data_IF_846079854332
#
_entry.id   IF_846079854332
#
_cell.length_a   1.000
_cell.length_b   1.000
_cell.length_c   1.000
_cell.angle_alpha   90.00
_cell.angle_beta   90.00
_cell.angle_gamma   90.00
#
_symmetry.space_group_name_H-M   'P 1'
#
loop_
_entity.id
_entity.type
_entity.pdbx_description
1 polymer ?
#
# COMPACT_ATOMS: atom_id res chain seq x y z
N UNK A 1 -32.21 -39.61 -9.99
CA UNK A 1 -31.40 -38.23 -9.81
C UNK A 1 -30.23 -38.03 -10.57
N UNK A 2 -29.69 -38.68 -11.29
CA UNK A 2 -29.21 -38.38 -12.40
C UNK A 2 -29.00 -37.10 -13.39
N UNK A 3 -30.87 -37.31 -13.65
CA UNK A 3 -30.84 -36.62 -14.89
C UNK A 3 -31.15 -34.92 -14.23
N UNK A 4 -31.73 -34.71 -12.65
CA UNK A 4 -31.75 -33.35 -12.11
C UNK A 4 -30.29 -32.41 -12.34
N UNK A 5 -29.60 -33.60 -11.82
CA UNK A 5 -28.08 -33.07 -11.94
C UNK A 5 -27.62 -32.76 -12.68
N UNK A 6 -27.76 -33.36 -14.44
CA UNK A 6 -27.29 -32.85 -15.93
C UNK A 6 -27.96 -31.53 -16.17
N UNK A 7 -29.19 -31.15 -15.78
CA UNK A 7 -30.07 -30.01 -15.88
C UNK A 7 -29.64 -29.25 -14.98
N UNK A 8 -29.23 -28.84 -13.68
CA UNK A 8 -28.98 -28.05 -12.75
C UNK A 8 -27.22 -27.87 -13.69
N UNK A 9 -26.52 -28.96 -13.59
CA UNK A 9 -24.84 -28.45 -14.36
C UNK A 9 -24.66 -28.36 -15.84
N UNK A 10 -26.51 -27.39 -16.26
CA UNK A 10 -26.48 -27.11 -17.88
C UNK A 10 -26.97 -25.85 -17.29
N UNK A 11 -27.87 -25.38 -16.67
CA UNK A 11 -28.71 -24.36 -16.61
C UNK A 11 -27.60 -23.24 -15.68
N UNK A 12 -26.89 -23.90 -14.64
CA UNK A 12 -25.97 -23.10 -13.61
C UNK A 12 -25.08 -22.46 -14.27
N UNK A 13 -24.04 -22.57 -15.32
CA UNK A 13 -23.03 -21.72 -16.16
C UNK A 13 -23.80 -20.70 -16.94
N UNK A 14 -24.67 -21.29 -17.58
CA UNK A 14 -25.41 -20.20 -18.64
C UNK A 14 -26.44 -19.00 -17.68
N UNK A 15 -26.64 -19.34 -16.37
CA UNK A 15 -27.35 -18.28 -15.26
C UNK A 15 -25.99 -17.67 -14.78
N UNK A 16 -24.65 -18.10 -14.61
CA UNK A 16 -23.47 -17.54 -13.86
C UNK A 16 -23.28 -16.93 -15.23
N UNK A 17 -23.20 -17.21 -16.58
CA UNK A 17 -22.22 -16.03 -17.63
C UNK A 17 -23.52 -15.03 -18.00
N UNK A 18 -25.02 -15.55 -17.71
CA UNK A 18 -25.60 -13.97 -17.76
C UNK A 18 -25.41 -12.85 -16.89
N UNK A 19 -25.01 -13.76 -15.58
CA UNK A 19 -25.05 -12.26 -13.83
C UNK A 19 -23.71 -12.08 -14.53
N UNK A 20 -22.60 -12.67 -15.31
CA UNK A 20 -21.38 -11.89 -15.36
C UNK A 20 -21.47 -11.09 -15.98
N UNK A 21 -22.33 -10.95 -17.49
CA UNK A 21 -22.79 -9.98 -18.58
C UNK A 21 -23.32 -8.91 -18.19
N UNK A 22 -24.11 -8.94 -16.89
CA UNK A 22 -25.23 -7.86 -15.96
C UNK A 22 -24.32 -6.98 -15.24
N UNK A 23 -23.31 -8.10 -14.69
CA UNK A 23 -22.99 -7.69 -13.10
C UNK A 23 -21.39 -7.04 -13.63
N UNK A 24 -20.99 -7.57 -14.49
CA UNK A 24 -19.38 -7.36 -14.35
C UNK A 24 -19.51 -5.65 -14.89
N UNK A 25 -20.07 -5.07 -16.29
CA UNK A 25 -19.83 -3.78 -16.48
C UNK A 25 -20.34 -2.66 -15.71
N UNK A 26 -21.40 -2.96 -14.93
CA UNK A 26 -21.62 -2.01 -13.77
C UNK A 26 -20.25 -2.03 -12.80
N UNK A 27 -19.72 -3.21 -12.31
CA UNK A 27 -18.67 -3.51 -11.26
C UNK A 27 -17.65 -2.44 -12.00
N UNK A 28 -17.33 -2.72 -13.47
CA UNK A 28 -16.29 -1.87 -14.30
C UNK A 28 -16.65 0.04 -13.58
N UNK A 29 -17.78 -0.20 -14.27
CA UNK A 29 -18.09 1.22 -13.64
C UNK A 29 -17.86 2.22 -12.11
N UNK A 30 -18.48 1.59 -11.13
CA UNK A 30 -17.72 1.48 -10.17
C UNK A 30 -16.39 1.64 -9.83
N UNK A 31 -15.42 0.91 -10.45
CA UNK A 31 -13.84 0.39 -10.09
C UNK A 31 -13.62 2.08 -11.04
N UNK A 32 -14.13 2.42 -11.90
CA UNK A 32 -13.35 3.58 -12.58
C UNK A 32 -13.90 5.12 -12.07
N UNK A 33 -15.10 4.70 -11.75
CA UNK A 33 -15.33 6.28 -10.84
C UNK A 33 -14.30 5.82 -9.40
N UNK A 34 -14.11 5.56 -8.64
CA UNK A 34 -13.67 5.12 -7.21
C UNK A 34 -12.05 5.45 -7.57
N UNK A 35 -11.48 4.91 -9.02
CA UNK A 35 -10.48 5.39 -9.70
C UNK A 35 -10.31 6.84 -10.07
N UNK A 36 -11.33 7.27 -10.65
CA UNK A 36 -10.69 8.68 -11.10
C UNK A 36 -10.74 9.99 -9.51
N UNK A 37 -11.64 9.44 -8.29
CA UNK A 37 -11.61 10.29 -7.37
C UNK A 37 -10.67 10.15 -6.52
N UNK A 38 -10.11 9.21 -6.42
CA UNK A 38 -8.82 8.74 -5.81
C UNK A 38 -7.24 9.24 -6.83
N UNK A 39 -7.96 9.59 -7.89
CA UNK A 39 -6.37 10.57 -8.28
C UNK A 39 -6.83 12.04 -8.23
N UNK A 40 -8.21 12.23 -7.83
CA UNK A 40 -8.43 13.61 -7.79
C UNK A 40 -7.99 14.39 -6.50
N UNK A 41 -8.75 13.40 -5.37
CA UNK A 41 -8.13 13.54 -4.40
C UNK A 41 -6.70 12.63 -3.76
N UNK A 42 -5.73 13.26 -4.78
CA UNK A 42 -4.29 12.49 -4.31
C UNK A 42 -3.49 13.80 -3.42
N UNK A 43 -3.19 13.69 -2.27
CA UNK A 43 -2.39 14.14 -1.52
C UNK A 43 -1.52 14.87 -1.82
N UNK A 44 -0.51 15.98 -1.62
CA UNK A 44 0.20 16.39 -2.23
C UNK A 44 1.34 15.92 -1.25
N UNK A 45 2.47 14.91 -1.44
CA UNK A 45 3.38 14.42 -0.36
C UNK A 45 4.60 15.05 -0.62
N UNK A 46 4.92 15.51 -1.42
CA UNK A 46 6.23 16.25 -1.89
C UNK A 46 6.43 17.03 -0.87
N UNK A 47 8.16 16.26 -0.72
CA UNK A 47 9.04 17.07 0.58
C UNK A 47 8.56 16.91 1.89
N UNK A 48 7.34 15.93 2.32
CA UNK A 48 6.64 15.41 3.42
C UNK A 48 7.46 14.22 4.09
N UNK A 49 7.39 14.61 5.26
CA UNK A 49 8.12 12.90 6.01
C UNK A 49 6.80 12.03 5.80
N UNK A 50 6.92 10.67 5.62
CA UNK A 50 5.87 9.27 5.31
C UNK A 50 6.62 8.53 6.29
N UNK A 51 5.75 7.81 7.23
CA UNK A 51 6.50 6.97 7.96
C UNK A 51 5.49 5.74 7.60
N UNK A 52 6.60 4.62 7.50
CA UNK A 52 5.42 3.19 6.67
C UNK A 52 5.76 2.02 7.99
N UNK A 53 4.89 1.01 8.30
CA UNK A 53 5.27 0.22 8.98
C UNK A 53 4.90 -0.76 8.54
N UNK A 54 5.68 -1.80 8.53
CA UNK A 54 5.79 -3.25 7.97
C UNK A 54 5.93 -3.24 5.90
N UNK A 55 6.89 -2.32 6.17
CA UNK A 55 7.36 -1.80 4.95
C UNK A 55 8.12 -2.30 4.19
N UNK A 56 8.90 -3.80 4.62
CA UNK A 56 9.33 -4.94 4.20
C UNK A 56 8.77 -5.80 2.76
N UNK A 57 7.52 -5.94 2.86
CA UNK A 57 6.48 -6.58 1.66
C UNK A 57 5.10 -5.56 1.46
N UNK A 58 4.91 -6.28 0.15
CA UNK A 58 3.34 -6.31 0.62
C UNK A 58 2.61 -4.82 0.22
N UNK A 59 1.56 -4.14 1.25
CA UNK A 59 1.02 -3.01 1.01
C UNK A 59 2.58 -1.95 1.11
N UNK A 60 2.70 -2.46 2.47
CA UNK A 60 3.92 -1.31 3.02
C UNK A 60 4.96 -1.22 1.82
N UNK A 61 5.03 -2.27 1.13
CA UNK A 61 6.40 -2.05 0.46
C UNK A 61 5.56 -0.98 -0.76
N UNK A 62 4.77 -1.84 -1.20
CA UNK A 62 3.95 -0.99 -2.06
C UNK A 62 3.64 0.61 -2.50
N UNK A 63 3.08 0.89 -1.00
CA UNK A 63 3.08 2.25 -0.46
C UNK A 63 4.40 3.13 -0.71
N UNK A 64 5.83 2.36 -0.09
CA UNK A 64 7.04 3.24 -0.57
C UNK A 64 7.17 3.86 -1.43
N UNK A 65 6.86 2.59 -2.71
CA UNK A 65 7.14 3.06 -3.98
C UNK A 65 6.19 4.19 -4.70
N UNK A 66 5.02 3.88 -4.04
CA UNK A 66 3.81 5.49 -4.37
C UNK A 66 4.52 6.56 -4.15
N UNK A 67 4.63 6.35 -2.71
CA UNK A 67 5.24 7.37 -2.29
C UNK A 67 6.84 8.29 -2.39
N UNK A 68 7.38 7.34 -2.97
CA UNK A 68 9.05 7.41 -3.14
C UNK A 68 8.51 8.61 -4.69
N UNK A 69 7.58 7.60 -5.59
CA UNK A 69 7.17 8.50 -6.49
C UNK A 69 6.88 9.98 -6.29
N UNK A 70 6.24 10.37 -5.35
CA UNK A 70 5.64 11.95 -5.48
C UNK A 70 6.32 12.14 -4.70
N UNK A 71 7.62 12.13 -4.36
CA UNK A 71 8.86 12.94 -3.90
C UNK A 71 8.52 12.91 -2.35
N UNK A 72 7.86 12.32 -1.68
CA UNK A 72 7.88 11.85 -0.66
C UNK A 72 9.71 11.83 0.20
N UNK A 73 9.85 12.49 1.66
CA UNK A 73 10.68 11.52 2.56
C UNK A 73 10.20 10.32 2.88
N UNK A 74 10.87 9.14 2.86
CA UNK A 74 11.19 8.16 4.02
C UNK A 74 10.96 7.49 5.07
N UNK A 75 10.40 7.15 5.98
CA UNK A 75 11.01 6.64 7.26
C UNK A 75 10.27 4.89 7.01
N UNK A 76 10.79 4.26 6.98
CA UNK A 76 10.65 2.83 6.75
C UNK A 76 11.16 1.84 7.89
N UNK A 77 9.89 1.21 8.57
CA UNK A 77 9.95 0.35 9.70
C UNK A 77 9.44 -1.17 9.18
N UNK A 78 10.10 -2.30 9.37
CA UNK A 78 9.73 -3.97 9.43
C UNK A 78 10.39 -4.63 10.71
N UNK A 79 10.42 -5.67 10.91
CA UNK A 79 11.42 -6.73 11.35
C UNK A 79 12.33 -7.60 10.21
N UNK A 80 12.17 -7.56 9.06
CA UNK A 80 13.11 -8.14 7.96
C UNK A 80 14.08 -7.40 7.78
N UNK A 81 15.16 -7.20 8.28
CA UNK A 81 16.12 -6.44 8.27
C UNK A 81 16.60 -6.61 6.32
N UNK A 82 16.74 -7.53 5.34
CA UNK A 82 17.41 -7.54 4.15
C UNK A 82 16.59 -6.66 3.32
N UNK A 83 14.82 -7.45 3.01
CA UNK A 83 13.92 -7.20 2.60
C UNK A 83 13.88 -5.61 2.61
N UNK A 84 13.39 -4.62 3.74
CA UNK A 84 13.38 -3.65 4.27
C UNK A 84 14.43 -3.08 3.56
N UNK A 85 15.58 -3.08 3.47
CA UNK A 85 16.64 -2.57 2.45
C UNK A 85 16.84 -1.87 1.08
N UNK A 86 16.01 -3.15 0.85
CA UNK A 86 15.86 -3.22 -0.46
C UNK A 86 14.99 -2.64 -0.64
N UNK A 87 13.73 -2.79 -0.25
CA UNK A 87 12.50 -1.76 -0.43
C UNK A 87 13.29 0.13 -0.22
N UNK A 88 13.76 0.12 0.93
CA UNK A 88 14.15 1.35 0.78
C UNK A 88 15.20 2.06 -0.32
N UNK A 89 16.18 0.82 -0.67
CA UNK A 89 17.09 0.99 -1.94
C UNK A 89 15.73 1.95 -3.23
N UNK A 90 15.06 0.75 -3.66
CA UNK A 90 13.97 0.68 -5.10
C UNK A 90 13.22 1.74 -4.50
N UNK A 91 12.73 2.73 -3.37
CA UNK A 91 11.89 3.87 -3.43
C UNK A 91 12.68 5.03 -3.56
N UNK A 92 13.64 4.86 -3.38
CA UNK A 92 14.95 5.74 -4.04
C UNK A 92 14.99 6.11 -5.31
N UNK A 93 15.59 4.71 -5.85
CA UNK A 93 15.20 5.07 -6.90
C UNK A 93 13.84 5.48 -8.05
N UNK A 94 13.24 4.94 -7.51
CA UNK A 94 11.57 5.22 -7.66
C UNK A 94 11.55 6.90 -7.59
N UNK A 95 12.23 7.76 -6.82
CA UNK A 95 12.14 9.29 -7.37
C UNK A 95 11.58 9.78 -5.18
N UNK A 96 11.92 8.79 -4.40
CA UNK A 96 12.20 9.48 -2.94
C UNK A 96 13.47 10.30 -2.84
N UNK A 97 13.40 11.48 -1.91
CA UNK A 97 14.72 12.39 -1.96
C UNK A 97 15.82 11.78 -1.03
N UNK A 98 15.11 10.65 -0.44
CA UNK A 98 15.96 9.92 0.67
C UNK A 98 14.94 8.83 1.54
N UNK A 99 15.31 7.96 1.97
CA UNK A 99 14.64 7.15 2.63
C UNK A 99 15.31 6.41 3.95
N UNK A 100 14.83 6.34 5.17
CA UNK A 100 15.47 5.96 6.27
C UNK A 100 15.25 4.49 6.62
N UNK A 101 15.95 3.23 6.49
CA UNK A 101 15.59 1.70 6.69
C UNK A 101 15.63 1.88 8.44
N UNK A 102 14.95 1.47 9.46
CA UNK A 102 14.86 1.44 10.82
C UNK A 102 13.85 -0.18 11.05
N UNK A 103 15.17 -1.19 11.13
CA UNK A 103 14.76 -2.40 11.45
C UNK A 103 14.47 -2.11 12.95
N UNK A 104 12.84 -2.59 13.18
CA UNK A 104 12.45 -2.22 15.08
C UNK A 104 10.79 -3.30 14.72
N UNK A 105 10.53 -4.05 15.80
CA UNK A 105 9.26 -4.42 16.05
C UNK A 105 8.34 -3.22 16.61
N UNK A 106 7.47 -3.12 15.69
CA UNK A 106 6.10 -2.13 15.97
C UNK A 106 5.58 -3.09 17.34
N UNK A 107 5.28 -4.01 17.91
CA UNK A 107 4.64 -4.14 18.74
C UNK A 107 5.09 -3.81 20.14
N UNK A 108 6.21 -3.64 20.22
CA UNK A 108 7.09 -2.89 21.38
C UNK A 108 6.90 -1.40 21.03
N UNK A 109 7.03 -1.20 22.54
CA UNK A 109 6.72 0.60 22.38
C UNK A 109 8.09 1.26 22.92
N UNK A 110 8.85 0.53 22.88
CA UNK A 110 10.36 1.15 23.06
C UNK A 110 10.55 1.10 21.57
N UNK A 111 10.29 0.30 21.11
CA UNK A 111 10.86 0.28 19.53
C UNK A 111 9.89 1.09 18.87
N UNK A 112 8.81 1.15 18.76
CA UNK A 112 7.86 2.46 18.40
C UNK A 112 8.70 3.67 18.45
N UNK A 113 8.74 4.44 19.87
CA UNK A 113 9.48 5.43 20.45
C UNK A 113 11.20 5.57 19.56
N UNK A 114 11.63 4.42 19.45
CA UNK A 114 12.96 4.12 19.03
C UNK A 114 12.85 4.70 17.49
N UNK A 115 12.16 4.25 16.68
CA UNK A 115 11.75 4.46 15.47
C UNK A 115 11.20 5.65 15.09
N UNK A 116 10.45 6.49 15.85
CA UNK A 116 9.60 8.09 15.77
C UNK A 116 11.14 8.89 16.07
N UNK A 117 11.54 8.17 17.38
CA UNK A 117 12.96 9.38 17.75
C UNK A 117 14.21 9.70 16.28
N UNK A 118 14.00 8.35 15.70
CA UNK A 118 15.25 8.89 14.59
C UNK A 118 14.85 8.93 13.92
N UNK A 119 13.50 8.57 13.26
CA UNK A 119 12.76 9.69 12.58
C UNK A 119 12.97 11.19 12.80
N UNK A 120 12.30 11.89 13.74
CA UNK A 120 12.65 13.34 14.09
C UNK A 120 13.89 13.79 13.97
N UNK A 121 15.01 12.66 14.49
CA UNK A 121 15.92 13.21 14.57
C UNK A 121 16.94 13.57 13.16
N UNK A 122 16.82 12.49 11.96
CA UNK A 122 17.35 12.51 10.78
C UNK A 122 17.00 13.60 10.16
N UNK A 123 15.18 13.63 10.16
CA UNK A 123 14.27 14.39 8.94
C UNK A 123 14.32 16.38 9.33
N UNK A 124 14.28 15.92 10.67
CA UNK A 124 14.15 17.37 11.85
C UNK A 124 12.42 17.59 11.67
N UNK A 125 12.43 18.71 12.68
CA UNK A 125 10.95 19.10 12.85
C UNK A 125 10.34 19.63 11.86
N UNK A 126 10.81 20.24 10.95
CA UNK A 126 10.21 21.07 10.05
C UNK A 126 9.08 20.42 8.95
N UNK A 127 9.03 19.30 9.27
CA UNK A 127 8.35 18.47 8.19
C UNK A 127 7.19 17.94 8.62
N UNK A 128 6.21 18.35 7.81
CA UNK A 128 4.80 17.37 8.25
C UNK A 128 4.99 15.92 8.06
N UNK A 129 4.22 15.10 9.33
CA UNK A 129 4.90 13.99 9.68
C UNK A 129 3.35 12.98 9.26
N UNK A 130 3.28 12.18 8.69
CA UNK A 130 2.18 11.23 8.39
C UNK A 130 2.74 9.77 8.72
N UNK A 131 1.67 9.02 9.48
CA UNK A 131 2.49 8.00 9.73
C UNK A 131 1.35 6.69 8.90
N UNK A 132 1.62 5.59 8.20
CA UNK A 132 0.62 4.90 7.86
C UNK A 132 1.24 3.46 8.02
N UNK A 133 0.11 2.86 8.73
CA UNK A 133 0.03 1.78 9.48
C UNK A 133 -0.79 0.64 8.99
N UNK A 134 -0.51 -1.00 8.66
CA UNK A 134 -1.29 -1.76 8.26
C UNK A 134 -1.15 -2.88 9.36
#
# INVERSE_FOLDING_TARGET
MDSINKIINFVFPLLTLYALLVFYPTYQRVKSAFSIYRNLFSENVAGKVVLITGAASGIGEALAYEYGKRGAYLALVDIRDEALFHVAALAELYGSPEVIPIVADVSKLEDCERFIRATVLHFGRCKSISIMTF
#
